data_IF_287036242332
#
_entry.id   IF_287036242332
#
_cell.length_a   1.000
_cell.length_b   1.000
_cell.length_c   1.000
_cell.angle_alpha   90.00
_cell.angle_beta   90.00
_cell.angle_gamma   90.00
#
_symmetry.space_group_name_H-M   'P 1'
#
loop_
_entity.id
_entity.type
_entity.pdbx_description
1 polymer ?
#
# COMPACT_ATOMS: atom_id res chain seq x y z
N UNK A 1 9.91 -33.15 -37.92
CA UNK A 1 10.34 -32.55 -36.23
C UNK A 1 9.65 -31.04 -36.34
N UNK A 2 8.64 -30.68 -35.34
CA UNK A 2 8.40 -29.65 -35.51
C UNK A 2 9.40 -28.37 -34.42
N UNK A 3 9.87 -27.44 -34.80
CA UNK A 3 10.91 -26.92 -34.68
C UNK A 3 10.73 -26.23 -33.14
N UNK A 4 11.64 -26.67 -32.13
CA UNK A 4 11.16 -25.71 -30.81
C UNK A 4 11.28 -24.71 -30.90
N UNK A 5 10.18 -23.37 -30.18
CA UNK A 5 10.74 -22.01 -29.59
C UNK A 5 11.33 -21.74 -28.51
N UNK A 6 11.92 -20.58 -28.70
CA UNK A 6 12.94 -20.44 -27.24
C UNK A 6 11.57 -19.06 -26.92
N UNK A 7 12.03 -19.21 -25.69
CA UNK A 7 11.04 -17.93 -24.99
C UNK A 7 12.40 -16.48 -25.22
N UNK A 8 11.88 -15.56 -26.00
CA UNK A 8 12.80 -14.54 -26.08
C UNK A 8 13.18 -13.80 -24.68
N UNK A 9 12.59 -13.84 -23.34
CA UNK A 9 12.87 -13.35 -22.02
C UNK A 9 14.06 -14.21 -21.63
N UNK A 10 13.63 -15.57 -21.07
CA UNK A 10 14.56 -16.39 -20.13
C UNK A 10 15.37 -17.27 -21.10
N UNK A 11 15.00 -17.59 -22.16
CA UNK A 11 15.56 -18.73 -23.46
C UNK A 11 15.37 -20.03 -23.63
N UNK A 12 14.58 -20.34 -22.46
CA UNK A 12 13.37 -21.70 -22.02
C UNK A 12 13.30 -21.97 -23.50
N UNK A 13 13.81 -23.37 -23.98
CA UNK A 13 12.76 -24.25 -24.61
C UNK A 13 11.64 -24.35 -24.65
N UNK A 14 10.65 -24.11 -25.55
CA UNK A 14 9.71 -24.16 -25.26
C UNK A 14 8.48 -25.11 -26.41
N UNK A 15 7.48 -26.23 -26.09
CA UNK A 15 6.87 -27.04 -26.73
C UNK A 15 5.65 -26.37 -27.44
N UNK A 16 4.99 -26.74 -28.71
CA UNK A 16 4.21 -25.93 -29.01
C UNK A 16 2.94 -25.43 -28.49
N UNK A 17 2.62 -26.24 -27.37
CA UNK A 17 1.60 -25.75 -26.03
C UNK A 17 1.87 -25.05 -25.32
N UNK A 18 3.18 -24.73 -25.07
CA UNK A 18 3.92 -23.96 -23.79
C UNK A 18 3.91 -22.40 -24.37
N UNK A 19 3.58 -22.28 -25.86
CA UNK A 19 3.76 -21.19 -26.52
C UNK A 19 2.97 -19.73 -26.16
N UNK A 20 3.33 -18.87 -25.48
CA UNK A 20 2.70 -17.46 -25.41
C UNK A 20 2.97 -16.50 -26.43
N UNK A 21 2.18 -15.66 -27.36
CA UNK A 21 2.47 -14.81 -28.04
C UNK A 21 2.30 -13.60 -27.53
N UNK A 22 3.09 -12.64 -27.58
CA UNK A 22 2.71 -11.24 -27.35
C UNK A 22 4.01 -10.25 -28.51
N UNK A 23 3.28 -9.29 -29.08
CA UNK A 23 3.95 -8.31 -30.24
C UNK A 23 4.86 -9.04 -30.83
N UNK A 24 4.54 -10.28 -31.58
CA UNK A 24 5.25 -11.30 -32.47
C UNK A 24 6.47 -11.79 -31.70
N UNK A 25 6.17 -11.96 -30.42
CA UNK A 25 7.54 -12.49 -29.71
C UNK A 25 6.79 -13.81 -29.12
N UNK A 26 7.92 -14.95 -29.09
CA UNK A 26 7.19 -16.04 -28.22
C UNK A 26 8.22 -15.84 -26.75
N UNK A 27 6.83 -16.43 -25.73
CA UNK A 27 7.36 -15.83 -24.23
C UNK A 27 6.50 -17.38 -23.72
N UNK A 28 7.49 -17.93 -22.57
CA UNK A 28 6.77 -19.34 -21.50
C UNK A 28 5.84 -18.27 -20.85
N UNK A 29 5.16 -19.14 -20.29
CA UNK A 29 3.68 -18.82 -19.46
C UNK A 29 4.10 -17.53 -18.69
N UNK A 30 5.01 -17.70 -17.76
CA UNK A 30 5.43 -16.94 -16.75
C UNK A 30 6.34 -15.81 -16.77
N UNK A 31 6.88 -15.71 -18.19
CA UNK A 31 7.33 -14.67 -18.68
C UNK A 31 6.13 -14.01 -19.11
N UNK A 32 5.42 -14.42 -19.57
CA UNK A 32 4.30 -13.79 -20.44
C UNK A 32 3.37 -13.02 -19.48
N UNK A 33 2.99 -13.49 -18.06
CA UNK A 33 2.26 -13.00 -17.25
C UNK A 33 3.16 -12.12 -16.44
N UNK A 34 4.36 -12.03 -16.36
CA UNK A 34 5.27 -10.47 -16.48
C UNK A 34 5.00 -9.76 -17.54
N UNK A 35 5.04 -9.83 -18.74
CA UNK A 35 5.26 -9.38 -19.40
C UNK A 35 3.78 -8.09 -19.38
N UNK A 36 2.10 -8.94 -19.44
CA UNK A 36 0.94 -8.44 -18.93
C UNK A 36 0.82 -7.31 -17.69
N UNK A 37 1.22 -7.78 -16.60
CA UNK A 37 1.23 -7.14 -15.58
C UNK A 37 2.14 -5.77 -15.94
N UNK A 38 3.40 -5.69 -16.65
CA UNK A 38 3.70 -4.69 -16.52
C UNK A 38 3.44 -3.92 -17.58
N UNK A 39 2.61 -4.04 -18.76
CA UNK A 39 2.48 -3.17 -18.92
C UNK A 39 0.63 -2.76 -18.53
N UNK A 40 -0.13 -3.53 -17.84
CA UNK A 40 -0.81 -3.07 -16.91
C UNK A 40 -0.30 -2.31 -16.10
N UNK A 41 0.65 -2.31 -15.38
CA UNK A 41 0.90 -1.44 -14.19
C UNK A 41 1.42 -0.16 -15.16
N UNK A 42 2.21 -0.05 -16.24
CA UNK A 42 2.45 1.29 -17.01
C UNK A 42 1.00 1.91 -17.53
N UNK A 43 0.11 0.93 -17.74
CA UNK A 43 -1.31 1.80 -18.47
C UNK A 43 -1.62 2.88 -16.46
N UNK A 44 -1.57 1.97 -15.68
CA UNK A 44 -2.58 2.66 -14.42
C UNK A 44 -1.65 3.77 -14.29
N UNK A 45 -0.29 3.48 -14.51
CA UNK A 45 0.71 4.74 -14.12
C UNK A 45 0.30 5.70 -14.83
N UNK A 46 -0.03 5.96 -16.55
CA UNK A 46 -0.36 6.52 -16.89
C UNK A 46 -1.44 7.14 -16.97
N UNK A 47 -2.49 6.72 -16.10
CA UNK A 47 -3.84 6.91 -16.77
C UNK A 47 -3.88 8.20 -14.95
N UNK A 48 -3.20 7.12 -13.95
CA UNK A 48 -2.51 7.67 -13.12
C UNK A 48 -2.76 9.49 -13.26
N UNK A 49 -1.49 9.67 -14.05
CA UNK A 49 -0.65 10.80 -13.96
C UNK A 49 -1.83 11.73 -14.83
N UNK A 50 -2.48 10.86 -16.06
CA UNK A 50 -3.69 11.96 -16.48
C UNK A 50 -4.59 12.28 -15.75
N UNK A 51 -5.15 11.83 -14.91
CA UNK A 51 -5.92 12.29 -13.88
C UNK A 51 -5.90 13.23 -12.93
N UNK A 52 -4.48 12.82 -12.38
CA UNK A 52 -4.16 13.41 -10.95
C UNK A 52 -3.33 15.04 -11.44
N UNK A 53 -2.98 14.83 -12.42
CA UNK A 53 -2.39 16.23 -13.39
C UNK A 53 -3.18 16.99 -14.06
N UNK A 54 -4.78 16.40 -14.42
CA UNK A 54 -5.26 16.89 -15.03
C UNK A 54 -4.96 17.28 -16.40
N UNK A 55 -4.35 16.09 -16.73
CA UNK A 55 -3.94 16.49 -18.69
C UNK A 55 -4.27 15.44 -19.45
N UNK A 56 -4.70 15.34 -20.67
CA UNK A 56 -5.24 14.77 -21.80
C UNK A 56 -3.95 13.52 -21.89
N UNK A 57 -2.73 13.73 -21.83
CA UNK A 57 -1.66 12.48 -22.07
C UNK A 57 -0.66 13.12 -21.35
N UNK A 58 0.32 12.47 -20.83
CA UNK A 58 1.87 12.86 -20.35
C UNK A 58 2.61 13.29 -21.42
N UNK A 59 3.38 14.23 -20.58
CA UNK A 59 4.45 14.86 -21.64
C UNK A 59 5.52 13.92 -22.16
N UNK A 60 6.36 14.86 -23.08
CA UNK A 60 7.37 13.64 -23.46
C UNK A 60 8.84 13.92 -22.31
N UNK A 61 8.85 14.91 -21.66
CA UNK A 61 9.20 15.05 -20.23
C UNK A 61 9.01 13.73 -19.24
N UNK A 62 7.53 13.76 -18.79
CA UNK A 62 7.14 13.06 -18.16
C UNK A 62 8.08 11.35 -18.36
N UNK A 63 7.45 11.17 -19.72
CA UNK A 63 7.83 9.88 -20.47
C UNK A 63 9.47 9.54 -20.42
N UNK A 64 10.10 10.45 -20.47
CA UNK A 64 11.89 10.51 -20.32
C UNK A 64 11.96 10.08 -18.67
N UNK A 65 11.47 10.86 -17.89
CA UNK A 65 11.97 10.73 -16.67
C UNK A 65 11.03 9.02 -16.05
N UNK A 66 9.83 8.82 -16.18
CA UNK A 66 9.65 7.23 -16.27
C UNK A 66 10.47 6.53 -16.92
N UNK A 67 11.03 6.33 -17.75
CA UNK A 67 12.23 5.77 -18.37
C UNK A 67 13.13 5.53 -17.88
N UNK A 68 13.65 6.62 -17.47
CA UNK A 68 14.89 6.82 -17.11
C UNK A 68 14.94 6.35 -15.68
N UNK A 69 14.18 6.37 -14.90
CA UNK A 69 13.59 6.02 -13.47
C UNK A 69 13.73 4.15 -13.77
N UNK A 70 13.31 3.74 -14.89
CA UNK A 70 12.52 2.46 -15.10
C UNK A 70 14.49 1.44 -15.04
N UNK A 71 15.45 2.49 -16.42
CA UNK A 71 16.57 2.36 -16.15
C UNK A 71 18.00 2.31 -15.50
N UNK A 72 17.55 3.54 -14.84
CA UNK A 72 18.74 3.48 -13.83
C UNK A 72 18.52 2.91 -12.71
N UNK A 73 17.15 3.15 -12.20
CA UNK A 73 17.21 2.43 -10.48
C UNK A 73 16.17 0.81 -10.71
N UNK A 74 15.85 0.72 -12.04
CA UNK A 74 14.81 -0.45 -12.19
C UNK A 74 13.73 -0.56 -11.06
N UNK A 75 13.22 0.90 -10.89
CA UNK A 75 12.07 0.56 -10.22
C UNK A 75 10.62 0.12 -11.12
N UNK A 76 9.70 -0.82 -10.46
CA UNK A 76 8.25 -1.16 -11.31
C UNK A 76 7.27 0.18 -11.54
N UNK A 77 6.39 -0.01 -12.22
CA UNK A 77 5.35 0.97 -12.61
C UNK A 77 4.80 1.81 -11.28
N UNK A 78 3.87 0.28 -10.68
CA UNK A 78 3.76 0.48 -9.52
C UNK A 78 4.04 1.01 -8.41
N UNK A 79 5.38 0.78 -8.63
CA UNK A 79 5.93 1.31 -7.01
C UNK A 79 5.54 2.97 -7.78
N UNK A 80 5.92 3.78 -8.97
CA UNK A 80 6.03 4.85 -8.91
C UNK A 80 4.71 5.46 -8.82
N UNK A 81 3.67 4.47 -9.12
CA UNK A 81 2.46 4.70 -9.03
C UNK A 81 2.10 5.12 -8.00
N UNK A 82 2.60 4.76 -6.45
CA UNK A 82 2.26 4.33 -5.61
C UNK A 82 3.06 5.22 -5.01
N UNK A 83 4.14 5.64 -5.59
CA UNK A 83 4.43 7.06 -4.65
C UNK A 83 4.09 8.43 -5.41
N UNK A 84 3.75 8.57 -6.27
CA UNK A 84 2.75 9.63 -6.69
C UNK A 84 1.72 10.10 -5.95
N UNK A 85 1.05 8.77 -5.83
CA UNK A 85 -0.30 8.60 -4.83
C UNK A 85 0.32 8.77 -3.49
N UNK A 86 1.38 8.75 -2.67
CA UNK A 86 1.80 8.75 -1.06
C UNK A 86 2.28 10.25 -0.91
N UNK A 87 2.56 10.89 -2.17
CA UNK A 87 3.14 12.38 -2.06
C UNK A 87 1.90 13.16 -2.26
N UNK A 88 0.52 12.90 -3.20
CA UNK A 88 -0.38 13.28 -3.05
C UNK A 88 -1.44 13.23 -1.89
N UNK A 89 -1.78 12.38 -1.66
CA UNK A 89 -2.87 11.82 -0.43
C UNK A 89 -1.69 11.94 1.02
N UNK A 90 -1.38 11.32 1.24
CA UNK A 90 -0.21 11.38 2.50
C UNK A 90 0.63 12.78 3.25
N UNK A 91 1.55 13.21 1.88
CA UNK A 91 2.21 14.48 2.15
C UNK A 91 1.36 15.75 1.89
N UNK A 92 0.01 15.42 1.04
CA UNK A 92 -0.60 16.60 0.28
C UNK A 92 -0.09 17.83 -0.30
N UNK A 93 1.18 17.30 -1.47
CA UNK A 93 1.77 17.34 -2.25
C UNK A 93 0.85 17.82 -3.97
N UNK A 94 0.92 19.14 -4.16
CA UNK A 94 0.03 19.27 -5.33
C UNK A 94 1.63 18.90 -6.83
N UNK A 95 1.43 17.92 -7.58
CA UNK A 95 1.71 17.39 -8.95
C UNK A 95 0.86 18.47 -9.70
N UNK A 96 2.56 18.73 -10.29
CA UNK A 96 2.68 19.99 -11.27
C UNK A 96 3.48 19.30 -12.00
N UNK A 97 2.47 20.04 -13.25
CA UNK A 97 3.52 19.20 -14.93
C UNK A 97 4.66 19.71 -15.11
N UNK A 98 5.03 20.84 -14.86
CA UNK A 98 6.24 21.68 -14.91
C UNK A 98 7.43 20.90 -14.84
N UNK A 99 7.12 20.11 -13.02
CA UNK A 99 8.29 18.82 -12.80
C UNK A 99 8.03 17.84 -12.80
N UNK A 100 7.06 17.54 -13.73
CA UNK A 100 6.88 16.07 -14.05
C UNK A 100 6.44 15.15 -13.01
N UNK A 101 7.10 13.74 -13.14
CA UNK A 101 6.88 12.85 -12.24
C UNK A 101 8.33 13.16 -11.42
N UNK A 102 9.01 13.92 -11.31
CA UNK A 102 10.20 13.86 -10.66
C UNK A 102 10.02 13.58 -8.96
N UNK A 103 9.11 13.95 -8.11
CA UNK A 103 8.74 13.86 -6.94
C UNK A 103 8.87 11.80 -6.58
N UNK A 104 8.70 11.18 -7.45
CA UNK A 104 9.21 9.94 -7.64
C UNK A 104 10.56 9.35 -7.09
N UNK A 105 11.61 10.34 -7.08
CA UNK A 105 13.18 10.34 -7.11
C UNK A 105 13.19 10.77 -5.80
N UNK A 106 12.15 11.55 -5.11
CA UNK A 106 12.31 12.18 -4.04
C UNK A 106 11.81 11.67 -2.78
N UNK A 107 10.73 11.01 -3.23
CA UNK A 107 9.85 10.43 -2.27
C UNK A 107 10.02 8.67 -2.29
N UNK A 108 10.79 8.13 -2.93
CA UNK A 108 10.33 6.27 -3.08
C UNK A 108 10.42 5.96 -2.00
N UNK A 109 12.04 6.29 -1.41
CA UNK A 109 12.56 5.39 -0.39
C UNK A 109 11.17 5.35 0.93
N UNK A 110 10.30 6.81 1.22
CA UNK A 110 9.89 7.39 2.37
C UNK A 110 8.13 6.53 1.84
N UNK A 111 8.21 6.47 0.68
CA UNK A 111 6.68 5.53 0.64
C UNK A 111 7.27 4.22 0.32
N UNK A 112 7.98 3.98 0.04
CA UNK A 112 8.49 2.25 0.44
C UNK A 112 8.68 1.89 1.67
N UNK A 113 8.82 2.70 2.82
CA UNK A 113 8.59 2.57 4.16
C UNK A 113 7.46 2.60 4.84
N UNK A 114 6.95 3.46 4.22
CA UNK A 114 5.13 3.83 4.42
C UNK A 114 4.53 2.79 3.78
N UNK A 115 4.94 2.19 2.64
CA UNK A 115 3.67 0.62 2.19
C UNK A 115 4.10 -0.64 3.12
N UNK A 116 5.33 -0.63 3.47
CA UNK A 116 6.12 -1.85 4.44
C UNK A 116 5.27 -1.56 6.07
N UNK A 117 5.59 -0.79 6.25
CA UNK A 117 4.63 -0.11 7.43
C UNK A 117 3.18 -0.85 7.44
N UNK A 118 2.43 -0.13 6.53
CA UNK A 118 1.02 -0.35 6.25
C UNK A 118 0.67 -2.17 6.10
N UNK A 119 1.27 -2.64 5.12
CA UNK A 119 1.57 -4.13 5.36
C UNK A 119 1.81 -5.06 6.08
N UNK A 120 2.43 -4.80 7.13
CA UNK A 120 2.48 -5.41 8.18
C UNK A 120 1.61 -5.07 9.32
N UNK A 121 1.01 -3.56 9.38
CA UNK A 121 0.14 -3.06 9.97
C UNK A 121 -0.93 -4.46 9.55
N UNK A 122 -1.70 -4.34 8.54
CA UNK A 122 -2.50 -4.97 8.25
C UNK A 122 -2.39 -7.00 8.38
N UNK A 123 -1.07 -6.72 8.56
CA UNK A 123 -0.95 -8.46 8.81
C UNK A 123 -1.12 -8.90 9.80
N UNK A 124 -0.87 -8.40 10.98
CA UNK A 124 -0.58 -8.12 12.52
C UNK A 124 -2.13 -7.80 12.69
N UNK A 125 -3.28 -7.25 11.91
CA UNK A 125 -4.23 -6.83 12.14
C UNK A 125 -5.52 -8.36 11.74
N UNK A 126 -4.54 -8.81 10.69
CA UNK A 126 -5.66 -10.17 10.23
C UNK A 126 -5.17 -11.53 11.16
N UNK A 127 -3.68 -11.34 11.74
CA UNK A 127 -3.59 -12.54 12.66
C UNK A 127 -4.63 -12.22 13.46
N UNK A 128 -4.66 -11.14 14.46
CA UNK A 128 -5.27 -10.79 14.97
C UNK A 128 -7.04 -11.26 15.51
N UNK A 129 -7.82 -10.75 13.97
CA UNK A 129 -8.81 -11.72 13.41
C UNK A 129 -8.89 -12.73 13.61
N UNK A 130 -7.81 -13.37 13.15
CA UNK A 130 -7.84 -15.32 13.51
C UNK A 130 -7.37 -15.71 14.77
N UNK A 131 -7.54 -14.91 15.66
CA UNK A 131 -6.99 -14.82 17.66
C UNK A 131 -8.62 -15.31 17.65
N UNK A 132 -8.58 -16.79 18.35
CA UNK A 132 -9.98 -16.75 19.05
C UNK A 132 -9.75 -16.44 20.94
N UNK A 133 -10.18 -15.31 20.99
CA UNK A 133 -10.31 -14.51 22.37
C UNK A 133 -11.18 -15.86 23.16
N UNK A 134 -10.26 -16.50 24.01
CA UNK A 134 -10.08 -17.49 25.44
C UNK A 134 -10.48 -16.60 26.32
N UNK A 135 -11.04 -15.90 26.63
CA UNK A 135 -11.94 -15.03 28.01
C UNK A 135 -11.83 -15.34 29.01
N UNK A 136 -11.13 -15.83 29.71
CA UNK A 136 -10.95 -16.86 31.31
C UNK A 136 -12.04 -15.79 31.97
N UNK A 137 -12.57 -16.10 32.55
CA UNK A 137 -13.62 -15.02 33.05
C UNK A 137 -12.99 -15.49 34.63
N UNK A 138 -12.06 -14.65 35.55
CA UNK A 138 -11.43 -14.84 36.77
C UNK A 138 -12.72 -14.23 37.63
N UNK A 139 -13.78 -15.37 38.08
CA UNK A 139 -14.61 -14.64 39.19
C UNK A 139 -13.83 -13.99 40.29
N UNK A 140 -13.16 -12.94 40.90
CA UNK A 140 -13.14 -12.63 41.95
C UNK A 140 -13.93 -12.56 42.62
N UNK A 141 -13.72 -13.63 43.88
CA UNK A 141 -13.83 -13.53 45.11
C UNK A 141 -14.26 -12.64 45.87
N UNK A 142 -14.57 -10.97 45.84
CA UNK A 142 -13.63 -10.19 46.87
C UNK A 142 -15.00 -10.40 47.71
N UNK A 143 -14.57 -11.26 48.85
CA UNK A 143 -15.09 -10.68 50.35
C UNK A 143 -14.81 -9.16 50.63
N UNK A 144 -15.98 -8.48 50.46
CA UNK A 144 -16.05 -7.25 50.35
C UNK A 144 -16.05 -7.53 52.23
N UNK A 145 -15.26 -6.99 53.09
CA UNK A 145 -14.88 -7.32 54.18
C UNK A 145 -15.77 -5.70 54.58
N UNK A 146 -17.46 -5.92 55.08
CA UNK A 146 -17.65 -4.55 55.09
C UNK A 146 -17.48 -4.19 56.81
N UNK A 147 -17.00 -3.16 57.22
CA UNK A 147 -16.35 -2.46 58.07
C UNK A 147 -16.92 -1.73 58.71
N UNK A 148 -18.34 -2.70 59.41
CA UNK A 148 -19.60 -1.68 59.99
C UNK A 148 -19.50 -0.78 60.68
N UNK A 149 -18.47 -0.04 60.95
CA UNK A 149 -18.32 1.43 61.74
C UNK A 149 -17.53 2.10 60.71
N UNK A 150 -17.53 2.14 59.12
CA UNK A 150 -17.31 3.39 58.54
C UNK A 150 -19.27 4.18 58.69
N UNK A 151 -18.89 5.46 59.12
CA UNK A 151 -20.07 6.66 59.48
C UNK A 151 -20.17 6.77 58.08
N UNK A 152 -21.27 6.52 57.53
CA UNK A 152 -22.25 7.23 55.89
C UNK A 152 -21.76 8.34 55.89
N UNK A 153 -20.96 9.16 55.08
CA UNK A 153 -20.58 10.26 54.97
C UNK A 153 -22.25 10.69 54.32
N UNK A 154 -22.58 11.80 55.05
CA UNK A 154 -24.05 12.17 54.66
C UNK A 154 -23.83 13.25 53.56
N UNK A 155 -24.50 12.63 52.35
CA UNK A 155 -24.37 13.37 51.19
C UNK A 155 -25.24 14.46 51.59
N UNK A 156 -26.68 15.12 52.40
CA UNK A 156 -26.93 16.04 52.13
C UNK A 156 -26.07 17.34 52.63
N UNK A 157 -25.32 17.11 53.54
CA UNK A 157 -24.61 18.56 53.88
C UNK A 157 -23.35 18.65 52.65
N UNK A 158 -23.00 18.41 51.61
CA UNK A 158 -22.52 18.74 50.46
C UNK A 158 -23.30 19.66 49.60
N UNK A 159 -24.37 19.59 49.94
CA UNK A 159 -25.58 20.47 48.83
C UNK A 159 -25.44 21.87 49.60
N UNK A 160 -25.51 21.59 50.61
CA UNK A 160 -26.48 23.38 51.56
C UNK A 160 -25.00 24.99 51.66
N UNK A 161 -23.97 24.15 51.35
CA UNK A 161 -22.95 25.13 50.98
C UNK A 161 -22.53 26.30 50.28
N UNK A 162 -23.33 26.91 49.25
CA UNK A 162 -23.40 27.57 48.18
C UNK A 162 -24.08 28.79 47.32
N UNK A 163 -24.33 29.54 48.48
CA UNK A 163 -24.90 30.92 48.24
C UNK A 163 -24.53 31.84 49.76
N UNK A 164 -23.16 32.44 49.04
CA UNK A 164 -23.24 34.09 49.88
C UNK A 164 -21.74 34.63 49.69
N UNK A 165 -21.67 35.61 48.62
CA UNK A 165 -20.83 36.81 48.22
C UNK A 165 -20.03 36.75 47.02
#
# INVERSE_FOLDING_TARGET
MARLSTCKNCGKKLQPEEKCTHASKTYCEECYKKILRESDEYKQLIEFICVNYEIERPTGFMFKQIKDMKTDFGWSYAAMTYTLWYCKEILGKQLNEKYGVALVKHFYEEASDYYTQQEQIRNQMEKLKNVEIKTKIVKQNNKIHINKNSSLVNLENLLEGGDAH
#
